data_IF_127006763424
#
_entry.id   IF_127006763424
#
_cell.length_a   1.000
_cell.length_b   1.000
_cell.length_c   1.000
_cell.angle_alpha   90.00
_cell.angle_beta   90.00
_cell.angle_gamma   90.00
#
_symmetry.space_group_name_H-M   'P 1'
#
loop_
_entity.id
_entity.type
_entity.pdbx_description
1 polymer ?
#
# COMPACT_ATOMS: atom_id res chain seq x y z
N UNK A 1 13.61 14.15 0.89
CA UNK A 1 13.22 12.93 1.52
C UNK A 1 14.03 12.02 1.16
N UNK A 2 14.77 10.43 2.22
CA UNK A 2 15.08 9.44 1.23
C UNK A 2 14.69 8.67 0.89
N UNK A 3 14.75 8.02 -0.36
CA UNK A 3 13.78 7.18 -0.74
C UNK A 3 13.91 5.75 -0.69
N UNK A 4 14.87 5.63 0.47
CA UNK A 4 14.48 4.49 1.52
C UNK A 4 13.50 4.61 2.60
N UNK A 5 12.98 5.61 2.68
CA UNK A 5 11.91 6.22 3.73
C UNK A 5 10.43 5.47 2.78
N UNK A 6 10.00 5.57 1.53
CA UNK A 6 9.18 5.91 0.73
C UNK A 6 9.09 4.36 0.48
N UNK A 7 9.66 3.76 0.49
CA UNK A 7 9.90 2.34 -0.33
C UNK A 7 9.84 1.54 1.44
N UNK A 8 10.20 2.13 2.52
CA UNK A 8 9.21 1.46 3.88
C UNK A 8 8.39 1.75 4.51
N UNK A 9 7.55 2.97 3.94
CA UNK A 9 6.44 3.43 4.13
C UNK A 9 5.43 2.18 2.91
N UNK A 10 5.40 1.97 2.31
CA UNK A 10 4.97 1.63 0.98
C UNK A 10 4.77 -0.10 1.54
N UNK A 11 6.35 -0.42 2.11
CA UNK A 11 6.51 -2.04 2.25
C UNK A 11 5.46 -2.52 3.47
N UNK A 12 5.39 -1.62 4.53
CA UNK A 12 4.70 -1.64 6.31
C UNK A 12 3.44 -1.26 5.45
N UNK A 13 2.61 -0.69 4.60
CA UNK A 13 1.36 -0.41 4.37
C UNK A 13 0.69 -1.70 3.73
N UNK A 14 1.42 -2.27 2.55
CA UNK A 14 1.30 -3.77 2.06
C UNK A 14 0.99 -4.98 3.13
N UNK A 15 2.18 -4.55 4.16
CA UNK A 15 1.63 -5.57 5.87
C UNK A 15 0.62 -5.68 5.87
N UNK A 16 0.29 -4.25 6.53
CA UNK A 16 -0.98 -3.53 7.14
C UNK A 16 -2.16 -4.47 6.91
N UNK A 17 -2.16 -4.22 5.07
CA UNK A 17 -3.17 -4.59 4.43
C UNK A 17 -3.16 -6.08 4.18
N UNK A 18 -2.08 -6.98 4.44
CA UNK A 18 -2.41 -8.33 4.49
C UNK A 18 -2.11 -9.13 5.53
N UNK A 19 -1.95 -8.48 6.23
CA UNK A 19 -2.75 -8.52 8.15
C UNK A 19 -3.74 -8.92 7.95
N UNK A 20 -4.59 -7.99 7.61
CA UNK A 20 -5.94 -7.47 7.80
C UNK A 20 -6.67 -8.71 6.82
N UNK A 21 -5.93 -9.38 6.04
CA UNK A 21 -6.48 -9.98 5.13
C UNK A 21 -6.98 -10.12 3.67
N UNK A 22 -6.58 -8.64 3.50
CA UNK A 22 -6.63 -8.40 2.03
C UNK A 22 -5.84 -8.89 0.85
N UNK A 23 -7.01 -9.16 0.07
CA UNK A 23 -6.26 -10.19 -1.46
C UNK A 23 -5.13 -9.37 -2.48
N UNK A 24 -4.86 -9.73 -3.41
CA UNK A 24 -4.16 -9.31 -4.23
C UNK A 24 -3.12 -7.67 -3.79
N UNK A 25 -2.60 -7.78 -2.65
CA UNK A 25 -1.50 -7.01 -1.96
C UNK A 25 -0.42 -6.70 -2.86
N UNK A 26 -0.80 -5.48 -3.77
CA UNK A 26 0.51 -5.28 -4.41
C UNK A 26 1.53 -3.73 -4.66
N UNK A 27 2.39 -3.72 -4.65
CA UNK A 27 3.28 -2.53 -4.24
C UNK A 27 3.82 -1.83 -5.66
N UNK A 28 3.42 -0.48 -6.13
CA UNK A 28 3.87 -0.10 -7.58
C UNK A 28 5.23 1.19 -7.09
N UNK A 29 6.18 0.56 -8.02
CA UNK A 29 6.93 1.61 -7.91
C UNK A 29 6.64 2.69 -9.30
N UNK A 30 6.57 4.08 -9.14
CA UNK A 30 6.02 4.88 -10.03
C UNK A 30 7.08 6.15 -9.87
N UNK A 31 8.33 5.83 -9.32
CA UNK A 31 9.39 6.97 -9.67
C UNK A 31 9.85 6.67 -10.88
N UNK A 32 10.26 8.19 -11.93
CA UNK A 32 10.15 8.37 -13.19
C UNK A 32 8.61 8.29 -14.05
N UNK A 33 7.94 7.52 -13.68
CA UNK A 33 6.86 7.37 -13.75
C UNK A 33 5.71 8.77 -13.75
N UNK A 34 5.58 9.11 -12.33
CA UNK A 34 5.02 10.17 -11.95
C UNK A 34 5.58 10.83 -10.93
N UNK A 35 5.44 12.27 -10.75
CA UNK A 35 5.56 13.25 -10.68
C UNK A 35 4.88 13.81 -9.15
N UNK A 36 3.94 13.20 -8.67
CA UNK A 36 3.22 13.13 -7.60
C UNK A 36 3.18 12.21 -6.63
N UNK A 37 3.67 11.10 -6.93
CA UNK A 37 3.71 10.08 -5.80
C UNK A 37 5.11 9.30 -6.16
N UNK A 38 5.74 8.54 -4.91
CA UNK A 38 6.66 7.45 -6.06
C UNK A 38 6.15 6.32 -5.28
N UNK A 39 5.85 5.75 -4.48
CA UNK A 39 4.75 4.34 -4.44
C UNK A 39 3.25 4.43 -4.42
N UNK A 40 2.78 3.51 -5.19
CA UNK A 40 1.01 3.03 -4.38
C UNK A 40 0.77 1.59 -4.33
N UNK A 41 0.12 1.21 -3.27
CA UNK A 41 -0.39 0.02 -2.29
C UNK A 41 -1.77 -0.25 -2.82
N UNK A 42 -2.20 -1.11 -3.63
CA UNK A 42 -3.16 -1.32 -3.60
C UNK A 42 -3.12 -2.99 -3.03
N UNK A 43 -4.71 -3.04 -2.79
CA UNK A 43 -5.29 -4.16 -2.20
C UNK A 43 -6.93 -4.34 -2.54
N UNK A 44 -7.25 -5.33 -2.43
CA UNK A 44 -8.60 -6.17 -2.54
C UNK A 44 -8.92 -6.33 -1.18
N UNK A 45 -10.43 -5.79 -0.87
CA UNK A 45 -11.06 -5.99 0.46
C UNK A 45 -12.34 -7.37 -0.20
N UNK A 46 -12.77 -7.89 0.90
CA UNK A 46 -13.90 -8.78 0.57
C UNK A 46 -15.06 -8.40 1.33
N UNK A 47 -14.83 -7.51 1.92
CA UNK A 47 -15.79 -6.71 2.93
C UNK A 47 -16.16 -5.32 3.32
N UNK A 48 -16.88 -4.66 3.39
CA UNK A 48 -16.75 -3.12 3.50
C UNK A 48 -16.17 -3.18 4.75
N UNK A 49 -16.52 -3.92 5.84
CA UNK A 49 -15.78 -3.83 7.28
C UNK A 49 -14.58 -3.56 7.30
N UNK A 50 -14.28 -5.19 6.22
CA UNK A 50 -12.58 -5.23 6.33
C UNK A 50 -11.90 -3.77 5.84
N UNK A 51 -12.30 -3.52 4.87
CA UNK A 51 -12.00 -1.98 4.18
C UNK A 51 -11.83 -0.76 5.29
N UNK A 52 -13.10 -0.74 5.77
CA UNK A 52 -12.82 0.11 7.12
C UNK A 52 -11.84 -0.36 8.33
N UNK A 53 -11.61 -1.25 8.32
CA UNK A 53 -10.78 -1.55 9.40
C UNK A 53 -9.32 -1.90 9.13
N UNK A 54 -8.85 -1.56 7.60
CA UNK A 54 -7.96 -1.51 6.67
C UNK A 54 -7.43 -0.32 7.04
N UNK A 55 -8.02 0.89 6.27
CA UNK A 55 -8.29 2.07 6.75
C UNK A 55 -7.71 2.91 7.95
N UNK A 56 -8.44 2.49 8.84
CA UNK A 56 -8.21 2.64 10.01
C UNK A 56 -6.56 2.71 10.94
#
# INVERSE_FOLDING_TARGET
MSHRSALQFATELARIAHDHKSEDVVALDLRGISSVTDFVVIATGTSDRQMRAVAD
#
